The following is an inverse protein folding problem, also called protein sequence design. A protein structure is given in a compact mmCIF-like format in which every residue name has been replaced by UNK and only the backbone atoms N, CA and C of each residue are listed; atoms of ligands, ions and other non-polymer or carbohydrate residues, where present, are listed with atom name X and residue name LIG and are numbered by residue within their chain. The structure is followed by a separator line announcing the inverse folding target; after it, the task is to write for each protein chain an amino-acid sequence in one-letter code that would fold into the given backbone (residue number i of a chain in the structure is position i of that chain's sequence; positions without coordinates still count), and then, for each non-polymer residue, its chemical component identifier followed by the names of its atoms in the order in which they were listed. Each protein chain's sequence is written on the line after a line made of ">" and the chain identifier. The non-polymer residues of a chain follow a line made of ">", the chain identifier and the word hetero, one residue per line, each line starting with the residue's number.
data_IF_113136740508
#
_entry.id   IF_113136740508
#
_cell.length_a   1.000
_cell.length_b   1.000
_cell.length_c   1.000
_cell.angle_alpha   90.00
_cell.angle_beta   90.00
_cell.angle_gamma   90.00
#
_symmetry.space_group_name_H-M   'P 1'
#
loop_
_entity.id
_entity.type
_entity.pdbx_description
1 polymer ?
#
# COMPACT_ATOMS: atom_id res chain seq x y z
N UNK A 1 -9.26 -2.18 3.02
CA UNK A 1 -8.38 -0.71 2.77
C UNK A 1 -7.69 -0.27 1.52
N UNK A 2 -6.96 -1.38 0.96
CA UNK A 2 -6.62 -1.45 -0.23
C UNK A 2 -7.37 -1.83 -1.63
N UNK A 3 -8.64 -2.41 -1.21
CA UNK A 3 -9.50 -2.57 -2.56
C UNK A 3 -10.25 -1.42 -2.88
N UNK A 4 -10.42 -0.17 -2.02
CA UNK A 4 -10.65 0.99 -2.02
C UNK A 4 -9.70 2.15 -2.49
N UNK A 5 -8.51 1.99 -1.89
CA UNK A 5 -7.31 3.13 -2.06
C UNK A 5 -6.92 2.78 -3.38
N UNK A 6 -6.38 1.47 -4.03
CA UNK A 6 -5.35 1.40 -4.99
C UNK A 6 -6.68 0.46 -6.33
N UNK A 7 -8.08 0.04 -6.32
CA UNK A 7 -8.72 -0.40 -6.73
C UNK A 7 -8.46 -1.96 -7.05
N UNK A 8 -7.42 -2.59 -6.08
CA UNK A 8 -6.74 -3.93 -5.94
C UNK A 8 -8.16 -5.18 -6.16
N UNK A 9 -7.95 -6.37 -6.90
CA UNK A 9 -8.89 -7.31 -6.48
C UNK A 9 -8.73 -7.91 -4.93
N UNK A 10 -9.75 -8.50 -4.74
CA UNK A 10 -9.80 -9.06 -3.45
C UNK A 10 -9.11 -9.98 -2.73
N UNK A 11 -8.07 -10.89 -3.70
CA UNK A 11 -7.08 -11.55 -3.83
C UNK A 11 -6.07 -11.01 -3.41
N UNK A 12 -5.54 -10.17 -4.13
CA UNK A 12 -4.35 -8.75 -3.66
C UNK A 12 -4.33 -8.46 -2.87
N UNK A 13 -5.89 -7.55 -2.24
CA UNK A 13 -6.00 -6.89 -1.20
C UNK A 13 -5.71 -7.69 -0.31
N UNK A 14 -6.01 -9.18 -0.04
CA UNK A 14 -5.96 -10.00 0.83
C UNK A 14 -4.77 -10.40 1.15
N UNK A 15 -4.33 -10.81 0.20
CA UNK A 15 -2.26 -11.08 0.33
C UNK A 15 -1.33 -9.85 0.89
N UNK A 16 -1.83 -8.80 0.36
CA UNK A 16 -0.79 -7.80 0.93
C UNK A 16 -1.09 -7.47 2.23
N UNK A 17 -2.65 -7.77 2.92
CA UNK A 17 -2.62 -7.85 4.09
C UNK A 17 -2.05 -8.37 5.32
N UNK A 18 -2.25 -9.86 5.00
CA UNK A 18 -1.89 -10.50 4.80
C UNK A 18 -0.09 -10.77 5.44
N UNK A 19 0.23 -9.83 4.41
CA UNK A 19 1.83 -9.85 4.26
C UNK A 19 1.90 -8.61 5.30
N UNK A 20 1.60 -7.19 5.17
CA UNK A 20 1.93 -6.74 6.60
C UNK A 20 1.68 -7.12 7.71
N UNK A 21 0.54 -8.09 8.29
CA UNK A 21 0.75 -8.99 9.19
C UNK A 21 1.94 -9.63 9.62
N UNK A 22 2.22 -10.17 8.44
CA UNK A 22 3.23 -11.61 8.81
C UNK A 22 4.72 -10.57 8.68
N UNK A 23 5.08 -10.55 7.90
CA UNK A 23 6.44 -9.67 7.52
C UNK A 23 6.41 -7.75 8.16
N UNK A 24 5.13 -7.85 8.67
CA UNK A 24 5.54 -5.97 9.27
C UNK A 24 5.48 -5.18 8.21
N UNK A 25 5.39 -5.44 7.30
CA UNK A 25 5.58 -4.34 6.05
C UNK A 25 5.08 -4.73 4.31
N UNK A 26 4.49 -3.81 3.83
CA UNK A 26 4.14 -4.69 2.42
C UNK A 26 4.53 -3.84 1.23
N UNK A 27 4.82 -3.93 0.27
CA UNK A 27 5.09 -3.35 -1.04
C UNK A 27 3.39 -3.25 -1.77
N UNK A 28 2.83 -2.20 -1.53
CA UNK A 28 1.45 -2.04 -1.91
C UNK A 28 1.34 -1.67 -3.45
N UNK A 29 2.19 -0.88 -4.18
CA UNK A 29 2.10 -0.31 -5.06
C UNK A 29 3.81 0.08 -5.73
N UNK A 30 4.54 -0.53 -7.24
CA UNK A 30 5.41 0.23 -7.40
C UNK A 30 5.93 0.67 -8.63
N UNK A 31 5.78 1.98 -9.19
CA UNK A 31 5.59 2.35 -10.18
C UNK A 31 6.21 3.70 -10.21
N UNK A 32 6.18 5.12 -10.78
CA UNK A 32 6.71 5.92 -10.81
C UNK A 32 5.99 7.21 -9.53
N UNK A 33 6.99 7.62 -9.40
CA UNK A 33 7.25 8.23 -8.01
C UNK A 33 5.84 9.23 -7.15
N UNK A 34 5.44 9.92 -8.47
CA UNK A 34 4.46 10.65 -8.11
C UNK A 34 3.21 10.15 -7.68
N UNK A 35 2.88 8.42 -8.35
CA UNK A 35 1.77 7.89 -8.06
C UNK A 35 2.12 7.41 -6.27
N UNK A 36 3.43 6.97 -6.39
CA UNK A 36 3.43 6.55 -4.85
C UNK A 36 3.16 7.44 -3.87
N UNK A 37 3.92 8.40 -3.85
CA UNK A 37 3.74 9.79 -3.02
C UNK A 37 2.19 9.62 -2.38
N UNK A 38 1.39 10.03 -4.29
CA UNK A 38 0.00 10.32 -3.80
C UNK A 38 -0.90 9.07 -2.90
N UNK A 39 -0.26 7.76 -2.81
CA UNK A 39 -0.59 6.42 -2.24
C UNK A 39 -0.56 6.49 -0.91
N UNK A 40 0.92 7.08 -0.71
CA UNK A 40 1.44 7.12 0.81
C UNK A 40 0.54 8.43 1.27
N UNK A 41 0.19 9.63 0.55
CA UNK A 41 -0.48 10.33 1.44
C UNK A 41 -2.07 10.02 2.11
N UNK A 42 -2.66 9.32 1.27
CA UNK A 42 -3.91 8.13 1.27
C UNK A 42 -3.78 7.59 2.53
N UNK A 43 -2.65 6.65 2.60
CA UNK A 43 -2.43 5.46 3.35
C UNK A 43 -2.42 6.06 5.11
N UNK A 44 -1.43 7.38 4.72
CA UNK A 44 -1.26 8.54 6.62
C UNK A 44 -2.81 8.85 6.50
N UNK A 45 -3.76 9.47 5.95
CA UNK A 45 -5.07 10.13 5.86
C UNK A 45 -5.76 9.41 6.31
N UNK A 46 -5.45 7.80 6.28
CA UNK A 46 -6.15 6.94 7.51
C UNK A 46 -5.73 6.36 8.62
N UNK A 47 -4.22 6.74 9.34
CA UNK A 47 -3.66 6.31 10.19
C UNK A 47 -2.63 5.45 9.52
N UNK A 48 -2.75 4.97 8.92
CA UNK A 48 -1.44 4.24 8.34
C UNK A 48 -0.41 4.72 7.64
N UNK A 49 0.40 4.33 8.51
CA UNK A 49 2.29 4.93 8.37
C UNK A 49 2.85 3.85 7.29
N UNK A 50 2.87 4.81 6.13
CA UNK A 50 3.67 4.21 4.86
C UNK A 50 4.79 4.48 4.37
N UNK A 51 5.71 4.60 4.15
CA UNK A 51 7.20 5.23 3.31
C UNK A 51 7.22 4.82 2.03
N UNK A 52 7.47 5.73 1.24
CA UNK A 52 8.36 5.19 0.06
C UNK A 52 9.75 4.45 0.03
N UNK A 53 10.34 3.73 -0.43
CA UNK A 53 11.32 2.78 -0.81
C UNK A 53 12.02 2.87 -2.54
N UNK A 54 12.79 3.34 -2.69
CA UNK A 54 13.53 3.47 -3.78
C UNK A 54 14.55 1.93 -4.02
N UNK A 55 14.33 1.20 -4.71
CA UNK A 55 15.01 0.33 -5.15
C UNK A 55 16.36 0.47 -6.25
#
# INVERSE_FOLDING_TARGET
>A
MFRKLFGYSQQKAHRLMMQVHTEGKAVVASGQREKAEFDVYRLHEHGLWAILEQD
#
